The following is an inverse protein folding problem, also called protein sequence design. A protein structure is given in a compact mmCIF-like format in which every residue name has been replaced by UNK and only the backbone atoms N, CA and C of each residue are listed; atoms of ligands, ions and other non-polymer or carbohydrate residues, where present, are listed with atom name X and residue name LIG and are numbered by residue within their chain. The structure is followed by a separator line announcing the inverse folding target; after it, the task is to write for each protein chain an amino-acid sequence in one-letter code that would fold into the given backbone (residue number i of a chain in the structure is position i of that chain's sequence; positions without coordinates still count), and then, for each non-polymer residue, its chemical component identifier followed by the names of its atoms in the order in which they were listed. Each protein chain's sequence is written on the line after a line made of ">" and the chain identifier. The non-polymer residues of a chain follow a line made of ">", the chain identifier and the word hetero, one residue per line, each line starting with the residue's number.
data_IF_197918764022
#
_entry.id   IF_197918764022
#
_cell.length_a   1.000
_cell.length_b   1.000
_cell.length_c   1.000
_cell.angle_alpha   90.00
_cell.angle_beta   90.00
_cell.angle_gamma   90.00
#
_symmetry.space_group_name_H-M   'P 1'
#
loop_
_entity.id
_entity.type
_entity.pdbx_description
1 polymer ?
#
# COMPACT_ATOMS: atom_id res chain seq x y z
N UNK A 1 -23.79 -6.93 -60.04
CA UNK A 1 -22.57 -7.04 -59.57
C UNK A 1 -22.30 -5.39 -59.33
N UNK A 2 -22.27 -4.72 -58.27
CA UNK A 2 -21.43 -5.29 -57.31
C UNK A 2 -22.00 -4.28 -56.11
N UNK A 3 -22.48 -4.12 -54.84
CA UNK A 3 -22.70 -3.19 -53.77
C UNK A 3 -22.34 -4.08 -52.04
N UNK A 4 -21.37 -5.01 -51.91
CA UNK A 4 -21.05 -5.34 -50.69
C UNK A 4 -19.87 -4.64 -49.64
N UNK A 5 -18.77 -3.99 -50.25
CA UNK A 5 -17.53 -2.86 -49.70
C UNK A 5 -17.91 -2.27 -49.02
N UNK A 6 -19.16 -1.10 -49.10
CA UNK A 6 -19.01 -0.29 -48.63
C UNK A 6 -19.42 -0.20 -47.13
N UNK A 7 -20.21 -1.34 -46.95
CA UNK A 7 -20.68 -1.71 -45.11
C UNK A 7 -19.13 -2.00 -44.14
N UNK A 8 -18.31 -2.68 -45.02
CA UNK A 8 -16.81 -3.50 -44.19
C UNK A 8 -15.86 -2.13 -44.21
N UNK A 9 -16.10 -1.15 -45.29
CA UNK A 9 -15.12 0.35 -44.90
C UNK A 9 -16.42 0.84 -43.82
N UNK A 10 -17.23 1.15 -43.71
CA UNK A 10 -18.10 1.89 -42.36
C UNK A 10 -17.79 0.99 -41.00
N UNK A 11 -17.63 -0.31 -41.25
CA UNK A 11 -17.30 -1.40 -40.06
C UNK A 11 -15.67 -0.73 -39.24
N UNK A 12 -14.80 -1.02 -40.33
CA UNK A 12 -13.25 -0.15 -40.16
C UNK A 12 -13.16 1.16 -39.62
N UNK A 13 -13.72 1.83 -40.33
CA UNK A 13 -13.84 2.98 -39.54
C UNK A 13 -14.34 3.15 -38.57
N UNK A 14 -15.35 2.95 -37.97
CA UNK A 14 -16.36 2.31 -37.00
C UNK A 14 -15.46 1.58 -35.96
N UNK A 15 -14.58 0.75 -35.98
CA UNK A 15 -13.33 0.36 -35.45
C UNK A 15 -12.66 1.10 -34.79
N UNK A 16 -12.17 1.90 -36.09
CA UNK A 16 -10.99 2.66 -35.76
C UNK A 16 -10.90 3.96 -34.51
N UNK A 17 -12.27 4.48 -34.47
CA UNK A 17 -12.67 5.46 -34.10
C UNK A 17 -12.77 4.80 -32.51
N UNK A 18 -13.70 3.91 -32.23
CA UNK A 18 -13.33 2.62 -30.73
C UNK A 18 -12.02 2.56 -29.97
N UNK A 19 -11.34 2.52 -31.19
CA UNK A 19 -9.90 2.24 -30.82
C UNK A 19 -9.22 3.25 -29.79
N UNK A 20 -9.89 4.28 -31.11
CA UNK A 20 -8.98 5.82 -29.85
C UNK A 20 -9.81 6.26 -29.26
N UNK A 21 -10.62 5.87 -28.93
CA UNK A 21 -11.46 6.08 -27.51
C UNK A 21 -11.04 5.55 -26.39
N UNK A 22 -10.58 3.82 -26.91
CA UNK A 22 -10.24 3.33 -25.63
C UNK A 22 -9.00 3.94 -25.20
N UNK A 23 -7.97 4.53 -25.90
CA UNK A 23 -6.73 4.92 -26.14
C UNK A 23 -6.92 5.80 -24.89
N UNK A 24 -8.00 7.01 -25.13
CA UNK A 24 -8.18 8.05 -24.57
C UNK A 24 -8.49 7.79 -23.23
N UNK A 25 -9.48 7.02 -23.15
CA UNK A 25 -10.11 6.36 -22.01
C UNK A 25 -8.70 5.90 -20.84
N UNK A 26 -8.27 4.89 -21.31
CA UNK A 26 -6.69 4.53 -20.96
C UNK A 26 -5.82 5.37 -20.33
N UNK A 27 -5.62 6.26 -21.40
CA UNK A 27 -4.88 7.27 -20.95
C UNK A 27 -5.26 8.52 -19.40
N UNK A 28 -6.51 8.68 -19.44
CA UNK A 28 -6.84 9.40 -18.59
C UNK A 28 -7.13 8.66 -17.09
N UNK A 29 -7.11 7.07 -16.94
CA UNK A 29 -6.98 6.25 -15.82
C UNK A 29 -5.59 6.35 -15.06
N UNK A 30 -4.52 6.31 -16.42
CA UNK A 30 -3.02 5.84 -16.06
C UNK A 30 -2.67 7.37 -14.98
N UNK A 31 -3.66 8.80 -15.50
CA UNK A 31 -3.17 9.80 -15.22
C UNK A 31 -3.44 10.08 -14.03
N UNK A 32 -4.93 10.18 -13.67
CA UNK A 32 -5.77 9.64 -12.42
C UNK A 32 -5.12 8.75 -11.36
N UNK A 33 -4.58 7.70 -11.69
CA UNK A 33 -3.84 6.75 -10.62
C UNK A 33 -2.99 7.08 -10.33
N UNK A 34 -1.83 7.75 -11.41
CA UNK A 34 -0.49 8.59 -11.56
C UNK A 34 -0.61 9.91 -9.97
N UNK A 35 -1.72 10.25 -10.14
CA UNK A 35 -1.95 11.63 -8.88
C UNK A 35 -2.26 11.64 -7.92
N UNK A 36 -2.62 9.76 -7.64
CA UNK A 36 -2.92 9.50 -6.14
C UNK A 36 -1.74 9.45 -5.59
N UNK A 37 -0.63 9.81 -6.04
CA UNK A 37 1.21 9.71 -5.26
C UNK A 37 0.61 10.40 -3.93
N UNK A 38 0.92 9.44 -2.67
CA UNK A 38 0.88 9.80 -0.87
C UNK A 38 1.41 11.24 -1.48
N UNK A 39 0.96 12.31 -0.49
CA UNK A 39 1.74 13.56 -0.06
C UNK A 39 3.40 13.25 0.58
N UNK A 40 4.10 12.92 -0.35
CA UNK A 40 5.76 12.55 0.18
C UNK A 40 6.33 14.53 0.18
N UNK A 41 5.41 15.28 0.68
CA UNK A 41 6.08 16.61 0.61
C UNK A 41 5.73 17.21 2.02
N UNK A 42 5.38 16.82 3.18
CA UNK A 42 5.52 17.88 3.85
C UNK A 42 6.25 16.74 5.65
N UNK A 43 7.26 17.07 5.67
CA UNK A 43 8.00 17.57 6.96
C UNK A 43 9.20 17.22 6.77
N UNK A 44 10.17 18.49 6.14
CA UNK A 44 10.65 19.17 6.44
C UNK A 44 10.97 19.79 7.67
N UNK A 45 10.80 19.14 8.79
CA UNK A 45 10.46 19.67 10.47
C UNK A 45 11.84 19.52 11.13
N UNK A 46 13.37 20.31 10.83
CA UNK A 46 14.05 19.67 11.77
C UNK A 46 13.80 19.96 13.15
N UNK A 47 13.12 19.01 13.59
CA UNK A 47 13.16 18.42 15.44
C UNK A 47 14.44 18.86 15.39
N UNK A 48 15.45 19.87 15.97
CA UNK A 48 16.09 20.11 16.91
C UNK A 48 15.45 20.31 18.85
N UNK A 49 15.52 19.66 19.41
CA UNK A 49 15.25 19.62 21.30
C UNK A 49 14.49 18.75 21.11
N UNK A 50 15.22 17.23 21.99
CA UNK A 50 15.46 17.02 23.59
C UNK A 50 13.08 16.76 23.73
N UNK A 51 13.65 15.54 24.04
CA UNK A 51 13.06 14.73 24.79
C UNK A 51 13.97 13.16 25.28
N UNK A 52 14.99 13.95 26.22
CA UNK A 52 15.37 13.09 27.19
C UNK A 52 14.18 12.01 27.79
N UNK A 53 14.48 10.34 28.13
CA UNK A 53 13.89 9.77 28.96
C UNK A 53 12.21 9.16 28.41
N UNK A 54 12.64 8.43 27.27
CA UNK A 54 11.32 7.25 27.41
C UNK A 54 12.09 5.87 27.09
N UNK A 55 12.15 5.35 28.75
CA UNK A 55 11.88 4.10 28.11
C UNK A 55 12.87 3.01 28.26
N UNK A 56 14.68 3.00 28.41
CA UNK A 56 15.00 2.22 28.55
C UNK A 56 14.83 1.27 30.03
N UNK A 57 14.68 0.34 30.00
CA UNK A 57 14.46 -0.48 31.02
C UNK A 57 13.41 -1.31 31.11
N UNK A 58 12.42 -1.78 30.01
CA UNK A 58 11.86 -2.76 30.25
C UNK A 58 11.66 -3.40 28.67
N UNK A 59 12.19 -3.10 27.65
CA UNK A 59 12.07 -3.42 26.35
C UNK A 59 13.40 -4.29 26.30
N UNK A 60 14.43 -4.84 26.66
CA UNK A 60 15.54 -5.70 27.00
C UNK A 60 15.06 -7.28 27.45
N UNK A 61 13.57 -7.30 27.56
CA UNK A 61 13.59 -8.97 27.41
C UNK A 61 14.60 -9.93 26.16
N UNK A 62 15.25 -10.44 26.67
CA UNK A 62 16.55 -11.20 25.72
C UNK A 62 15.35 -12.28 25.36
N UNK A 63 14.58 -12.42 23.74
CA UNK A 63 13.57 -13.64 23.60
C UNK A 63 12.16 -13.34 23.37
N UNK A 64 11.80 -12.00 23.88
CA UNK A 64 10.48 -11.76 23.41
C UNK A 64 10.51 -11.49 21.94
N UNK A 65 9.53 -11.85 21.10
CA UNK A 65 9.17 -11.83 19.58
C UNK A 65 8.76 -10.60 19.26
N UNK A 66 8.52 -10.34 18.41
CA UNK A 66 8.32 -9.21 17.61
C UNK A 66 6.90 -9.22 17.79
N UNK A 67 5.85 -9.93 17.45
CA UNK A 67 4.55 -10.37 17.91
C UNK A 67 4.31 -10.41 19.36
N UNK A 68 4.65 -10.66 20.19
CA UNK A 68 4.81 -10.50 21.24
C UNK A 68 5.19 -9.10 22.58
N UNK A 69 5.74 -8.31 21.70
CA UNK A 69 6.01 -6.82 21.80
C UNK A 69 5.12 -6.24 21.13
N UNK A 70 4.07 -6.79 20.45
CA UNK A 70 3.61 -5.79 19.87
C UNK A 70 2.04 -5.96 20.23
N UNK A 71 1.88 -7.01 20.75
CA UNK A 71 0.21 -7.56 21.03
C UNK A 71 0.08 -8.30 22.11
N UNK A 72 1.51 -8.13 22.80
CA UNK A 72 1.16 -8.62 24.55
C UNK A 72 0.96 -10.53 24.71
N UNK A 73 0.01 -10.84 25.56
CA UNK A 73 -0.73 -11.87 25.61
C UNK A 73 -1.90 -12.11 24.63
N UNK A 74 -2.03 -10.84 23.76
CA UNK A 74 -2.83 -11.04 22.72
C UNK A 74 -2.79 -11.23 21.43
N UNK A 75 -0.74 -11.82 21.13
CA UNK A 75 0.03 -12.62 19.93
C UNK A 75 -1.03 -13.52 19.38
N UNK A 76 -1.68 -13.73 18.24
CA UNK A 76 -2.01 -15.24 17.69
C UNK A 76 -0.23 -16.00 17.14
N UNK A 77 0.23 -15.09 16.80
CA UNK A 77 1.43 -15.67 16.07
C UNK A 77 2.76 -15.51 17.17
N UNK A 78 3.54 -16.75 17.49
CA UNK A 78 4.48 -16.47 18.40
C UNK A 78 5.62 -17.24 17.18
N UNK A 79 7.00 -16.19 16.89
CA UNK A 79 8.48 -16.91 16.57
C UNK A 79 8.96 -17.25 17.32
N UNK A 80 9.25 -18.46 17.61
CA UNK A 80 10.48 -19.20 18.45
C UNK A 80 12.29 -18.96 18.16
N UNK A 81 12.90 -18.54 19.14
CA UNK A 81 12.54 -19.03 20.11
C UNK A 81 12.26 -17.38 21.16
N UNK A 82 10.58 -17.80 21.58
CA UNK A 82 10.36 -16.59 22.03
C UNK A 82 9.83 -17.26 23.66
N UNK A 83 10.60 -16.09 24.33
CA UNK A 83 10.51 -16.27 25.91
C UNK A 83 9.42 -15.53 26.80
N UNK A 84 8.55 -15.19 25.74
CA UNK A 84 7.11 -14.14 26.38
C UNK A 84 6.27 -15.05 27.35
N UNK A 85 6.32 -15.13 28.51
CA UNK A 85 5.55 -15.57 29.48
C UNK A 85 4.28 -14.80 29.60
N UNK A 86 2.94 -15.48 29.11
CA UNK A 86 1.29 -14.89 28.99
C UNK A 86 0.80 -14.63 31.02
N UNK A 87 1.21 -15.54 31.58
CA UNK A 87 0.98 -15.30 33.22
C UNK A 87 1.78 -14.58 33.82
N UNK A 88 2.92 -13.38 33.22
CA UNK A 88 3.28 -12.17 33.50
C UNK A 88 3.22 -11.10 33.27
N UNK A 89 2.43 -10.82 32.49
CA UNK A 89 1.66 -9.45 31.60
C UNK A 89 0.26 -9.51 31.75
N UNK A 90 -0.73 -9.73 33.15
CA UNK A 90 -2.04 -9.26 33.43
C UNK A 90 -1.91 -9.16 34.40
N UNK A 91 -1.63 -8.05 35.55
CA UNK A 91 -2.02 -7.51 36.29
C UNK A 91 -2.78 -5.90 36.38
#
# INVERSE_FOLDING_TARGET
>A
MADGGSSSFDAVAHIAKLYEEICSIRQEMNSRSRGRSPSSSRSSRPLSRASSKRRQSRSNQPGVCWYHRRYGAKAQKCTRPCTFDVQQSGN
#
